data_IF_595491885181
#
_entry.id   IF_595491885181
#
_cell.length_a   1.000
_cell.length_b   1.000
_cell.length_c   1.000
_cell.angle_alpha   90.00
_cell.angle_beta   90.00
_cell.angle_gamma   90.00
#
_symmetry.space_group_name_H-M   'P 1'
#
loop_
_entity.id
_entity.type
_entity.pdbx_description
1 polymer ?
#
# COMPACT_ATOMS: atom_id res chain seq x y z
N UNK A 1 -35.81 6.40 -8.35
CA UNK A 1 -34.41 6.92 -9.27
C UNK A 1 -33.68 5.55 -9.13
N UNK A 2 -33.05 5.01 -10.68
CA UNK A 2 -32.46 3.80 -11.11
C UNK A 2 -31.37 3.98 -10.73
N UNK A 3 -30.59 3.52 -9.80
CA UNK A 3 -29.34 3.21 -9.36
C UNK A 3 -28.96 2.36 -10.71
N UNK A 4 -27.67 3.18 -11.25
CA UNK A 4 -27.03 2.64 -12.37
C UNK A 4 -25.74 1.53 -10.89
N UNK A 5 -26.14 0.35 -11.46
CA UNK A 5 -25.27 -0.50 -10.93
C UNK A 5 -23.88 -0.25 -11.36
N UNK A 6 -22.95 0.47 -10.48
CA UNK A 6 -21.18 0.35 -10.97
C UNK A 6 -20.90 -0.68 -11.36
N UNK A 7 -20.43 -0.89 -12.51
CA UNK A 7 -19.38 -2.57 -12.79
C UNK A 7 -18.36 -2.13 -12.34
N UNK A 8 -17.47 -3.76 -11.49
CA UNK A 8 -16.61 -3.41 -11.10
C UNK A 8 -15.29 -3.15 -12.45
N UNK A 9 -14.12 -2.54 -11.98
CA UNK A 9 -13.09 -1.97 -13.04
C UNK A 9 -11.23 -2.55 -11.98
N UNK A 10 -10.64 -2.90 -13.11
CA UNK A 10 -9.04 -3.54 -12.64
C UNK A 10 -8.76 -2.15 -11.45
N UNK A 11 -7.79 -2.49 -10.42
CA UNK A 11 -7.37 -1.39 -9.75
C UNK A 11 -5.95 -1.75 -9.32
N UNK A 12 -5.63 -0.83 -8.82
CA UNK A 12 -4.24 -0.90 -8.50
C UNK A 12 -4.12 -0.17 -7.02
N UNK A 13 -3.98 -1.05 -6.05
CA UNK A 13 -3.01 -0.77 -4.78
C UNK A 13 -1.67 -0.09 -4.27
N UNK A 14 -1.78 1.17 -4.15
CA UNK A 14 -0.20 1.91 -3.97
C UNK A 14 -0.54 1.64 -2.47
N UNK A 15 0.54 1.17 -2.16
CA UNK A 15 0.76 0.94 -0.65
C UNK A 15 2.67 0.83 -0.14
N UNK A 16 2.97 0.78 1.44
CA UNK A 16 4.15 0.81 2.08
C UNK A 16 3.92 -0.49 2.50
N UNK A 17 5.35 -1.35 2.68
CA UNK A 17 5.05 -2.47 3.56
C UNK A 17 4.81 -2.05 4.87
N UNK A 18 4.23 -3.29 5.71
CA UNK A 18 3.68 -3.20 6.91
C UNK A 18 2.07 -2.06 7.31
N UNK A 19 1.38 -1.98 6.03
CA UNK A 19 0.86 -1.26 6.42
C UNK A 19 -0.82 -1.59 6.33
N UNK A 20 -0.81 -2.94 7.10
CA UNK A 20 -1.73 -4.37 7.13
C UNK A 20 -2.34 -4.51 5.75
N UNK A 21 -2.13 -4.23 4.52
CA UNK A 21 -2.39 -4.30 3.37
C UNK A 21 -2.29 -5.76 3.21
N UNK A 22 -2.16 -6.59 3.59
CA UNK A 22 -1.96 -8.24 3.04
C UNK A 22 -3.66 -9.02 3.39
N UNK A 23 -4.12 -8.26 4.58
CA UNK A 23 -5.71 -8.66 4.55
C UNK A 23 -6.92 -8.04 4.32
N UNK A 24 -6.76 -6.72 3.90
CA UNK A 24 -7.60 -5.78 3.05
C UNK A 24 -7.27 -5.83 1.54
N UNK A 25 -6.17 -6.26 1.13
CA UNK A 25 -5.99 -6.43 -0.44
C UNK A 25 -6.52 -7.68 -0.54
N UNK A 26 -6.01 -9.05 0.12
CA UNK A 26 -6.44 -10.03 -0.60
C UNK A 26 -8.38 -10.21 -0.34
N UNK A 27 -9.08 -9.18 0.21
CA UNK A 27 -10.60 -9.37 0.37
C UNK A 27 -10.93 -8.85 -0.75
N UNK A 28 -10.70 -7.70 -0.74
CA UNK A 28 -10.67 -6.51 -2.37
C UNK A 28 -10.62 -7.28 -3.51
N UNK A 29 -9.32 -8.36 -3.71
CA UNK A 29 -8.49 -8.96 -4.82
C UNK A 29 -9.88 -10.13 -4.80
N UNK A 30 -10.18 -10.75 -3.84
CA UNK A 30 -11.43 -12.14 -3.72
C UNK A 30 -12.63 -11.91 -4.30
N UNK A 31 -12.69 -10.09 -4.26
CA UNK A 31 -14.06 -10.05 -4.49
C UNK A 31 -14.25 -9.49 -6.08
N UNK A 32 -13.36 -9.53 -6.60
CA UNK A 32 -13.33 -8.83 -8.06
C UNK A 32 -13.59 -9.70 -9.14
N UNK A 33 -13.85 -9.41 -9.81
CA UNK A 33 -13.95 -10.25 -11.22
C UNK A 33 -12.55 -10.26 -11.80
N UNK A 34 -11.85 -9.62 -11.71
CA UNK A 34 -10.18 -9.64 -12.16
C UNK A 34 -9.18 -10.48 -11.55
N UNK A 35 -8.39 -11.15 -12.21
CA UNK A 35 -7.09 -11.81 -11.39
C UNK A 35 -6.11 -10.84 -11.04
N UNK A 36 -5.42 -11.24 -9.85
CA UNK A 36 -4.54 -10.30 -8.65
C UNK A 36 -4.01 -10.76 -8.75
N UNK A 37 -2.76 -9.96 -8.51
CA UNK A 37 -1.44 -9.92 -8.75
C UNK A 37 -0.66 -9.32 -7.60
N UNK A 38 -0.06 -9.94 -6.40
CA UNK A 38 0.40 -9.29 -5.29
C UNK A 38 1.87 -9.09 -5.43
N UNK A 39 2.45 -7.39 -5.37
CA UNK A 39 3.66 -6.90 -5.33
C UNK A 39 4.44 -8.11 -6.87
N UNK A 40 3.30 -8.24 -8.22
CA UNK A 40 4.26 -8.83 -9.24
C UNK A 40 5.47 -8.39 -9.69
N UNK A 41 5.95 -7.11 -8.65
CA UNK A 41 6.91 -6.52 -9.71
C UNK A 41 8.53 -6.79 -8.68
N UNK A 42 7.74 -7.16 -8.20
CA UNK A 42 9.16 -7.91 -6.68
C UNK A 42 10.08 -8.77 -8.07
N UNK A 43 11.65 -8.56 -7.49
CA UNK A 43 12.63 -9.93 -8.22
C UNK A 43 11.84 -10.73 -8.76
N UNK A 44 11.59 -11.46 -7.49
CA UNK A 44 11.23 -13.47 -7.28
C UNK A 44 9.84 -13.41 -8.16
N UNK A 45 8.65 -12.75 -8.34
CA UNK A 45 7.38 -12.66 -9.13
C UNK A 45 7.48 -12.35 -10.25
N UNK A 46 5.98 -12.75 -10.22
CA UNK A 46 5.48 -13.03 -12.19
C UNK A 46 6.32 -12.13 -13.44
N UNK A 47 6.29 -10.35 -12.93
CA UNK A 47 6.86 -9.59 -13.54
C UNK A 47 8.01 -9.03 -13.38
N UNK A 48 8.60 -10.02 -12.36
CA UNK A 48 10.15 -9.01 -11.39
C UNK A 48 10.90 -8.84 -12.57
N UNK A 49 11.14 -10.27 -14.06
CA UNK A 49 11.89 -9.85 -14.83
C UNK A 49 12.17 -8.52 -15.19
N UNK A 50 11.02 -7.53 -15.06
CA UNK A 50 10.95 -6.15 -16.06
C UNK A 50 12.08 -5.59 -14.85
N UNK A 51 11.70 -5.72 -13.42
CA UNK A 51 12.71 -5.26 -12.83
C UNK A 51 13.77 -5.43 -13.15
N UNK A 52 14.79 -6.33 -13.01
CA UNK A 52 15.91 -7.15 -13.81
C UNK A 52 16.23 -6.39 -14.42
N UNK A 53 15.38 -6.46 -15.90
CA UNK A 53 16.13 -5.92 -17.46
C UNK A 53 16.32 -4.45 -16.40
N UNK A 54 15.37 -3.87 -16.01
CA UNK A 54 15.93 -2.36 -15.70
C UNK A 54 17.54 -2.27 -15.20
N UNK A 55 17.33 -3.08 -14.09
CA UNK A 55 18.39 -2.45 -12.98
C UNK A 55 19.59 -3.35 -13.96
N UNK A 56 19.77 -3.55 -15.12
CA UNK A 56 20.88 -3.86 -15.90
C UNK A 56 21.05 -2.65 -16.62
N UNK A 57 19.88 -2.75 -17.16
CA UNK A 57 20.64 -1.85 -18.66
C UNK A 57 20.35 -0.31 -18.10
N UNK A 58 19.85 0.34 -17.09
CA UNK A 58 19.98 1.77 -16.18
C UNK A 58 21.07 2.32 -16.64
N UNK A 59 22.28 1.79 -16.34
CA UNK A 59 23.66 2.25 -16.47
C UNK A 59 24.49 1.92 -17.50
N UNK A 60 23.79 2.02 -18.60
CA UNK A 60 23.93 1.46 -20.14
C UNK A 60 24.81 3.00 -20.76
N UNK A 61 25.09 2.82 -22.05
CA UNK A 61 25.37 3.88 -23.01
C UNK A 61 24.01 5.12 -23.25
N UNK A 62 23.56 5.96 -23.87
CA UNK A 62 22.82 6.67 -23.75
C UNK A 62 21.08 5.64 -24.51
N UNK A 63 22.02 5.44 -25.72
CA UNK A 63 20.47 4.25 -26.22
C UNK A 63 19.86 3.43 -25.80
N UNK A 64 21.30 2.67 -24.81
CA UNK A 64 20.89 1.28 -23.92
C UNK A 64 19.73 1.90 -22.74
N UNK A 65 19.55 2.99 -22.22
CA UNK A 65 19.17 3.75 -21.07
C UNK A 65 17.98 3.94 -21.58
N UNK A 66 17.91 4.55 -23.19
CA UNK A 66 16.46 5.25 -23.93
C UNK A 66 15.71 3.46 -23.79
N UNK A 67 16.12 2.77 -24.77
CA UNK A 67 15.99 1.78 -24.46
C UNK A 67 15.53 1.03 -23.22
N UNK A 68 15.72 0.60 -22.81
CA UNK A 68 15.33 0.68 -21.05
C UNK A 68 14.09 1.12 -20.47
N UNK A 69 14.33 2.21 -20.79
CA UNK A 69 13.11 3.32 -20.70
C UNK A 69 11.66 3.07 -21.32
N UNK A 70 11.73 3.07 -22.41
CA UNK A 70 10.91 2.30 -23.51
C UNK A 70 10.34 0.70 -23.13
N UNK A 71 11.04 -0.38 -23.01
CA UNK A 71 10.84 -1.23 -22.55
C UNK A 71 10.37 -1.61 -21.70
N UNK A 72 10.11 -0.67 -20.45
CA UNK A 72 9.91 -0.62 -19.13
C UNK A 72 8.08 0.15 -19.65
N UNK A 73 8.43 1.11 -19.68
CA UNK A 73 6.85 1.73 -20.36
C UNK A 73 5.97 0.62 -20.93
N UNK A 74 6.78 0.13 -22.45
CA UNK A 74 5.71 -0.91 -23.18
C UNK A 74 5.16 -2.64 -22.26
N UNK A 75 6.47 -2.89 -21.17
CA UNK A 75 5.95 -3.85 -20.36
C UNK A 75 4.68 -4.06 -19.48
N UNK A 76 5.03 -2.37 -18.84
CA UNK A 76 3.97 -1.90 -17.85
C UNK A 76 2.16 -2.17 -18.52
N UNK A 77 2.76 -1.39 -19.51
CA UNK A 77 1.30 -1.35 -20.72
C UNK A 77 0.85 -2.27 -21.25
N UNK A 78 1.52 -3.29 -21.27
CA UNK A 78 1.06 -5.04 -22.19
C UNK A 78 0.67 -5.33 -20.76
N UNK A 79 0.75 -5.32 -19.66
CA UNK A 79 0.58 -5.85 -18.24
C UNK A 79 -0.63 -5.37 -18.12
N UNK A 80 -0.82 -3.99 -17.84
CA UNK A 80 -2.37 -3.20 -17.55
C UNK A 80 -3.52 -3.68 -18.74
N UNK A 81 -3.03 -3.99 -20.11
CA UNK A 81 -3.94 -4.38 -20.81
C UNK A 81 -4.59 -5.84 -20.78
N UNK A 82 -4.27 -6.69 -19.75
CA UNK A 82 -4.23 -7.94 -19.29
C UNK A 82 -5.90 -7.56 -18.09
N UNK A 83 -6.12 -6.75 -17.74
CA UNK A 83 -7.15 -6.06 -16.84
C UNK A 83 -6.91 -6.73 -15.58
N UNK A 84 -5.26 -6.64 -14.82
CA UNK A 84 -5.30 -7.68 -13.99
C UNK A 84 -5.11 -6.68 -12.33
N UNK A 85 -5.76 -6.89 -10.95
CA UNK A 85 -5.31 -6.17 -10.11
C UNK A 85 -4.03 -6.01 -9.88
N UNK A 86 -3.71 -5.02 -9.12
CA UNK A 86 -2.09 -4.86 -8.76
C UNK A 86 -2.42 -4.91 -7.54
N UNK A 87 -1.80 -5.68 -6.45
CA UNK A 87 -1.10 -4.50 -5.08
C UNK A 87 0.53 -4.31 -5.24
N UNK A 88 0.80 -2.73 -5.73
CA UNK A 88 1.51 -2.13 -5.69
C UNK A 88 2.74 -2.18 -4.44
N UNK A 89 3.65 -2.18 -3.41
CA UNK A 89 4.33 -1.89 -2.57
C UNK A 89 5.58 -0.63 -3.55
N UNK A 90 5.38 0.62 -2.99
CA UNK A 90 6.39 1.93 -3.61
C UNK A 90 7.48 1.76 -3.18
N UNK A 91 8.03 0.98 -1.99
CA UNK A 91 9.29 0.86 -1.74
C UNK A 91 10.23 -0.43 -2.20
N UNK A 92 9.31 -1.18 -2.67
CA UNK A 92 9.81 -2.24 -3.34
C UNK A 92 10.93 -2.13 -4.80
N UNK A 93 10.21 -1.43 -5.40
CA UNK A 93 10.04 -1.45 -6.79
C UNK A 93 10.35 -0.09 -7.06
N UNK A 94 11.85 -0.14 -8.34
CA UNK A 94 12.33 0.99 -8.79
C UNK A 94 11.67 2.41 -8.89
N UNK A 95 11.59 3.96 -9.24
CA UNK A 95 10.81 4.81 -9.18
C UNK A 95 10.28 4.63 -10.77
N UNK A 96 11.08 4.24 -11.32
CA UNK A 96 10.97 4.29 -12.91
C UNK A 96 9.57 3.58 -13.23
N UNK A 97 9.73 1.99 -12.99
CA UNK A 97 8.88 0.97 -12.91
C UNK A 97 7.28 1.50 -12.28
N UNK A 98 7.09 2.01 -10.99
CA UNK A 98 5.98 2.48 -10.47
C UNK A 98 5.44 4.06 -11.27
N UNK A 99 6.61 4.73 -11.87
CA UNK A 99 5.99 5.52 -12.60
C UNK A 99 4.96 5.47 -13.93
N UNK A 100 5.70 4.72 -14.71
CA UNK A 100 5.32 3.81 -15.42
C UNK A 100 3.51 3.26 -15.39
N UNK A 101 3.76 2.73 -14.56
CA UNK A 101 2.75 1.90 -13.90
C UNK A 101 1.35 3.10 -13.35
N UNK A 102 1.89 4.20 -12.67
CA UNK A 102 1.23 5.39 -12.71
C UNK A 102 0.32 5.75 -13.91
N UNK A 103 1.14 6.16 -14.97
CA UNK A 103 0.49 6.75 -15.78
C UNK A 103 -0.15 5.60 -16.59
N UNK A 104 0.59 4.79 -17.28
CA UNK A 104 -0.47 3.43 -17.81
C UNK A 104 -1.94 3.25 -17.01
N UNK A 105 -2.02 3.47 -15.66
CA UNK A 105 -3.14 2.99 -14.97
C UNK A 105 -4.20 4.12 -15.29
N UNK A 106 -3.73 4.99 -15.68
CA UNK A 106 -5.06 6.16 -15.92
C UNK A 106 -5.09 6.00 -17.61
N UNK A 107 -4.28 5.89 -18.19
CA UNK A 107 -4.52 5.24 -19.81
C UNK A 107 -5.58 4.18 -20.10
N UNK A 108 -5.57 3.32 -19.21
CA UNK A 108 -6.08 1.95 -19.31
C UNK A 108 -7.23 2.07 -18.45
N UNK A 109 -7.59 3.43 -17.39
CA UNK A 109 -8.83 3.42 -16.73
C UNK A 109 -9.09 2.60 -15.50
N UNK A 110 -7.87 2.33 -14.94
CA UNK A 110 -7.97 1.85 -13.77
C UNK A 110 -8.25 2.57 -12.56
N UNK A 111 -8.28 2.12 -11.52
CA UNK A 111 -8.75 2.64 -10.17
C UNK A 111 -7.42 2.59 -9.69
N UNK A 112 -7.36 3.62 -9.03
CA UNK A 112 -5.99 3.98 -7.82
C UNK A 112 -6.55 3.86 -6.69
N UNK A 113 -6.00 2.88 -5.61
CA UNK A 113 -6.50 3.16 -4.28
C UNK A 113 -5.41 2.92 -3.65
N UNK A 114 -4.45 3.63 -2.44
CA UNK A 114 -3.89 3.87 -1.92
C UNK A 114 -4.12 3.74 -0.06
N UNK A 115 -3.14 2.93 -0.03
CA UNK A 115 -3.18 2.29 1.56
C UNK A 115 -2.60 2.67 2.10
N UNK A 116 -2.48 3.36 3.33
CA UNK A 116 -1.80 3.76 4.17
C UNK A 116 -1.70 3.09 5.87
N UNK A 117 -0.66 3.59 6.46
CA UNK A 117 -0.59 3.51 7.64
C UNK A 117 -0.11 4.81 8.28
N UNK A 118 -0.82 5.58 8.75
CA UNK A 118 -1.01 6.92 9.47
C UNK A 118 -0.04 6.87 10.68
N UNK A 119 -0.05 6.18 11.67
CA UNK A 119 1.23 5.82 13.01
C UNK A 119 2.33 4.99 11.90
N UNK A 120 2.94 6.01 11.36
CA UNK A 120 4.98 5.66 11.22
C UNK A 120 5.37 4.77 12.34
N UNK A 121 5.47 5.40 13.61
CA UNK A 121 6.46 4.89 14.50
C UNK A 121 5.90 3.09 14.41
N UNK A 122 4.53 2.84 14.98
CA UNK A 122 3.76 1.34 15.06
C UNK A 122 4.54 0.46 13.20
N UNK A 123 4.43 1.47 12.32
CA UNK A 123 4.95 1.24 10.63
C UNK A 123 6.33 0.51 10.86
N UNK A 124 7.10 2.14 11.22
CA UNK A 124 8.75 1.19 10.91
C UNK A 124 8.63 -0.07 12.10
N UNK A 125 8.52 0.18 13.29
CA UNK A 125 8.90 -0.47 14.29
C UNK A 125 8.24 -2.01 13.66
N UNK A 126 7.51 -2.26 12.84
CA UNK A 126 6.47 -3.75 12.50
C UNK A 126 7.29 -3.86 11.67
N UNK A 127 8.43 -2.84 10.40
CA UNK A 127 9.23 -3.16 9.47
C UNK A 127 9.98 -4.06 9.85
N UNK A 128 11.35 -3.28 11.20
CA UNK A 128 11.93 -3.25 11.45
C UNK A 128 11.97 -4.83 12.08
N UNK A 129 10.88 -5.26 13.04
CA UNK A 129 10.68 -6.28 14.21
C UNK A 129 10.75 -7.37 12.54
N UNK A 130 10.00 -7.41 11.27
CA UNK A 130 10.00 -8.38 10.55
C UNK A 130 11.29 -8.24 9.62
N UNK A 131 12.20 -6.96 9.57
CA UNK A 131 13.50 -7.43 9.04
C UNK A 131 14.38 -8.01 9.87
N UNK A 132 14.22 -7.78 10.94
CA UNK A 132 15.33 -8.79 11.95
C UNK A 132 15.19 -10.06 11.91
N UNK A 133 13.81 -10.34 12.56
CA UNK A 133 13.29 -11.68 12.46
C UNK A 133 13.13 -12.65 11.33
N UNK A 134 12.85 -11.68 10.28
CA UNK A 134 12.15 -12.67 8.82
C UNK A 134 10.82 -13.44 9.29
N UNK A 135 10.02 -12.62 10.01
CA UNK A 135 8.86 -12.98 10.08
C UNK A 135 7.80 -11.72 9.76
N UNK A 136 7.45 -12.17 8.52
CA UNK A 136 6.52 -11.28 7.64
C UNK A 136 5.17 -11.17 7.82
N UNK A 137 4.74 -12.22 8.29
CA UNK A 137 3.49 -13.05 8.27
C UNK A 137 2.81 -14.12 9.51
N UNK A 138 1.68 -14.51 10.00
CA UNK A 138 1.42 -15.66 11.11
C UNK A 138 1.97 -16.54 10.67
N UNK A 139 2.13 -17.29 9.38
CA UNK A 139 2.46 -18.59 9.00
C UNK A 139 3.73 -18.46 9.45
N UNK A 140 4.56 -17.31 9.82
CA UNK A 140 6.19 -17.51 10.22
C UNK A 140 6.44 -17.96 12.00
N UNK A 141 7.26 -18.56 12.01
CA UNK A 141 7.44 -19.46 13.30
C UNK A 141 8.09 -18.15 14.32
N UNK A 142 7.81 -17.57 14.95
CA UNK A 142 8.25 -16.67 15.71
C UNK A 142 9.36 -16.90 16.65
N UNK A 143 10.61 -16.09 16.77
CA UNK A 143 11.50 -16.30 17.59
C UNK A 143 11.13 -16.20 19.26
N UNK A 144 11.39 -17.44 19.92
CA UNK A 144 11.39 -17.38 21.57
C UNK A 144 11.47 -15.89 22.18
N UNK A 145 10.91 -15.27 23.11
CA UNK A 145 10.44 -14.25 23.53
C UNK A 145 12.12 -13.58 24.41
N UNK A 146 12.43 -14.67 24.49
CA UNK A 146 13.78 -14.70 25.58
C UNK A 146 15.02 -14.43 24.60
N UNK A 147 14.74 -14.97 23.12
CA UNK A 147 16.17 -15.42 21.95
C UNK A 147 15.60 -14.48 21.12
N UNK A 148 15.02 -13.22 21.27
CA UNK A 148 14.28 -12.38 19.96
C UNK A 148 15.42 -11.27 19.35
N UNK A 149 16.18 -12.02 18.15
CA UNK A 149 16.92 -11.09 17.50
C UNK A 149 16.51 -9.54 17.63
N UNK A 150 15.11 -9.59 17.36
CA UNK A 150 14.51 -8.08 17.02
C UNK A 150 14.93 -7.11 17.56
N UNK A 151 15.46 -7.49 19.01
CA UNK A 151 16.15 -6.43 20.31
C UNK A 151 17.38 -6.21 20.64
N UNK A 152 18.16 -6.93 19.78
CA UNK A 152 19.90 -7.36 19.91
C UNK A 152 20.55 -5.86 19.93
N UNK A 153 19.94 -4.97 18.99
CA UNK A 153 20.91 -4.17 18.22
C UNK A 153 19.46 -2.71 18.49
N UNK A 154 20.09 -1.50 18.56
CA UNK A 154 19.45 -0.04 18.82
C UNK A 154 19.05 -0.26 17.48
N UNK A 155 17.66 0.84 17.70
CA UNK A 155 17.29 1.19 15.68
C UNK A 155 18.30 2.28 14.99
N UNK A 156 18.39 1.59 14.48
CA UNK A 156 19.51 2.80 13.18
C UNK A 156 18.04 4.00 12.51
N UNK A 157 17.78 5.12 13.03
CA UNK A 157 16.90 6.13 12.78
C UNK A 157 17.20 6.31 11.82
N UNK A 158 18.53 7.15 11.44
CA UNK A 158 18.52 8.10 10.26
C UNK A 158 17.74 6.78 8.88
N UNK A 159 18.23 5.96 9.01
CA UNK A 159 18.02 4.98 8.12
C UNK A 159 16.41 4.40 7.80
N UNK A 160 15.61 4.32 9.14
CA UNK A 160 14.09 4.41 9.40
C UNK A 160 13.18 5.59 8.72
N UNK A 161 14.02 6.92 9.39
CA UNK A 161 13.54 8.39 8.30
C UNK A 161 13.53 8.19 7.15
N UNK A 162 14.87 8.21 6.67
CA UNK A 162 14.88 7.68 5.18
C UNK A 162 14.17 7.21 4.79
N UNK A 163 13.87 5.78 4.83
CA UNK A 163 13.12 4.75 4.25
C UNK A 163 11.68 4.95 4.61
N UNK A 164 10.80 6.22 5.61
CA UNK A 164 9.50 6.21 5.89
C UNK A 164 9.39 8.15 4.93
N UNK A 165 10.27 8.74 4.88
CA UNK A 165 10.26 9.62 4.25
C UNK A 165 10.23 9.59 2.66
N UNK A 166 11.42 8.30 2.03
CA UNK A 166 11.16 8.15 0.33
C UNK A 166 9.54 7.44 0.17
N UNK A 167 9.30 6.79 1.11
CA UNK A 167 7.89 6.27 1.10
C UNK A 167 6.73 7.31 0.92
N UNK A 168 6.84 7.86 2.07
CA UNK A 168 5.14 8.93 1.69
C UNK A 168 5.73 10.39 0.52
N UNK A 169 6.82 10.59 0.54
CA UNK A 169 7.23 11.09 -1.14
C UNK A 169 6.68 11.04 -2.34
N UNK A 170 6.90 9.14 -2.44
CA UNK A 170 6.44 8.73 -3.85
C UNK A 170 5.48 8.71 -3.47
N UNK A 171 4.54 8.35 -2.25
CA UNK A 171 2.73 8.03 -2.67
C UNK A 171 2.16 9.55 -2.86
N UNK A 172 2.65 10.77 -2.61
CA UNK A 172 2.60 11.89 -2.69
C UNK A 172 3.00 12.45 -4.23
N UNK A 173 3.98 11.81 -4.77
CA UNK A 173 4.23 12.06 -5.95
C UNK A 173 2.98 11.37 -6.76
N UNK A 174 2.88 10.06 -6.55
CA UNK A 174 1.95 9.32 -7.59
C UNK A 174 0.61 10.06 -7.20
N UNK A 175 -0.04 10.03 -6.22
CA UNK A 175 -1.08 10.99 -5.91
C UNK A 175 -1.29 12.41 -6.90
N UNK A 176 0.00 13.24 -6.63
CA UNK A 176 -0.14 14.06 -7.29
C UNK A 176 -0.09 14.32 -9.32
N UNK A 177 0.62 12.78 -9.18
CA UNK A 177 0.71 12.92 -10.73
C UNK A 177 -0.71 11.93 -11.28
N UNK A 178 -1.42 11.13 -10.43
CA UNK A 178 -2.62 10.48 -11.03
C UNK A 178 -3.45 11.75 -11.00
N UNK A 179 -3.54 12.43 -9.94
CA UNK A 179 -4.59 13.55 -10.16
C UNK A 179 -4.56 14.87 -11.02
N UNK A 180 -3.00 14.93 -11.67
CA UNK A 180 -3.01 15.65 -12.56
C UNK A 180 -3.65 15.13 -14.29
N UNK A 181 -3.24 14.13 -13.77
CA UNK A 181 -3.97 13.08 -15.26
C UNK A 181 -5.29 12.88 -15.18
N UNK A 182 -6.12 13.84 -14.41
CA UNK A 182 -7.94 13.40 -14.15
C UNK A 182 -8.05 12.70 -13.74
N UNK A 183 -7.36 11.68 -12.95
CA UNK A 183 -7.84 10.31 -11.94
C UNK A 183 -8.37 10.57 -10.76
N UNK A 184 -9.03 9.86 -10.16
CA UNK A 184 -9.98 10.27 -8.87
C UNK A 184 -9.43 9.40 -7.78
N UNK A 185 -8.33 9.21 -7.55
CA UNK A 185 -8.22 8.33 -6.48
C UNK A 185 -8.52 8.28 -4.85
N UNK A 186 -8.92 6.71 -4.46
CA UNK A 186 -9.49 6.87 -3.04
C UNK A 186 -8.16 6.22 -2.24
N UNK A 187 -8.51 6.76 -0.58
CA UNK A 187 -7.65 6.57 0.26
C UNK A 187 -8.27 5.63 1.39
N UNK A 188 -8.08 4.64 1.93
CA UNK A 188 -8.24 3.84 3.00
C UNK A 188 -7.06 3.70 3.85
N UNK A 189 -7.21 3.99 5.06
CA UNK A 189 -5.97 3.90 6.20
C UNK A 189 -6.21 2.60 7.16
N UNK A 190 -4.99 2.24 7.54
CA UNK A 190 -5.18 0.99 8.87
C UNK A 190 -5.57 1.36 9.66
N UNK A 191 -5.54 2.83 10.35
CA UNK A 191 -6.22 3.20 11.57
C UNK A 191 -7.84 3.26 11.42
N UNK A 192 -8.28 3.28 10.26
CA UNK A 192 -9.86 3.37 9.63
C UNK A 192 -10.35 2.08 9.65
N UNK A 193 -9.54 0.51 9.20
CA UNK A 193 -10.19 -0.17 9.32
C UNK A 193 -9.96 -1.16 10.41
N UNK A 194 -9.01 -1.23 11.07
CA UNK A 194 -8.73 -1.84 12.12
C UNK A 194 -8.41 -1.27 13.58
N UNK A 195 -8.32 0.59 13.80
CA UNK A 195 -8.23 1.24 14.90
C UNK A 195 -9.52 1.32 15.60
N UNK A 196 -10.08 2.14 14.30
CA UNK A 196 -11.59 2.54 14.79
C UNK A 196 -12.47 1.82 15.47
N UNK A 197 -14.00 2.12 15.38
CA UNK A 197 -14.77 1.73 16.22
C UNK A 197 -15.60 0.74 14.76
N UNK A 198 -16.06 -0.03 15.01
CA UNK A 198 -16.76 -0.78 14.11
C UNK A 198 -17.64 -0.18 12.87
N UNK A 199 -18.70 0.60 13.19
CA UNK A 199 -19.21 1.49 12.24
C UNK A 199 -18.56 2.75 11.45
N UNK A 200 -17.45 3.21 11.73
CA UNK A 200 -16.73 3.66 11.28
C UNK A 200 -15.58 2.75 10.42
N UNK A 201 -15.15 1.87 10.60
CA UNK A 201 -14.70 0.77 9.81
C UNK A 201 -15.35 0.23 8.69
N UNK A 202 -16.66 -0.15 8.99
CA UNK A 202 -17.95 -0.47 8.01
C UNK A 202 -17.81 0.63 6.66
N UNK A 203 -18.23 1.89 7.28
CA UNK A 203 -18.17 2.97 6.76
C UNK A 203 -16.21 3.30 5.58
N UNK A 204 -15.28 3.13 5.96
CA UNK A 204 -14.66 3.15 5.03
C UNK A 204 -14.80 2.38 3.92
N UNK A 205 -14.92 0.75 4.64
CA UNK A 205 -15.15 -0.44 3.89
C UNK A 205 -15.87 0.06 2.67
N UNK A 206 -17.17 0.21 2.78
CA UNK A 206 -18.54 0.40 2.21
C UNK A 206 -17.77 1.61 1.09
N UNK A 207 -17.50 2.68 1.47
CA UNK A 207 -16.91 3.83 0.44
C UNK A 207 -15.87 3.09 -0.23
N UNK A 208 -14.74 2.39 0.01
CA UNK A 208 -13.82 1.72 -0.67
C UNK A 208 -14.37 0.60 -1.96
N UNK A 209 -15.56 -0.16 -1.14
CA UNK A 209 -15.48 -1.32 -2.10
C UNK A 209 -17.01 -0.43 -3.49
N UNK A 210 -17.62 0.73 -2.61
CA UNK A 210 -18.36 1.76 -3.73
C UNK A 210 -17.50 2.19 -5.09
N UNK A 211 -16.33 2.73 -4.43
CA UNK A 211 -14.97 3.05 -5.38
C UNK A 211 -14.50 1.78 -6.50
N UNK A 212 -14.74 0.91 -5.80
CA UNK A 212 -14.03 0.37 -6.67
C UNK A 212 -14.97 -0.82 -7.55
N UNK A 213 -16.22 -0.07 -7.56
CA UNK A 213 -17.05 -0.44 -8.21
C UNK A 213 -18.09 -1.80 -7.62
N UNK A 214 -17.85 -2.30 -6.76
CA UNK A 214 -18.27 -3.55 -6.32
C UNK A 214 -19.78 -3.27 -5.65
N UNK A 215 -21.14 -4.40 -5.81
CA UNK A 215 -22.12 -3.78 -5.34
C UNK A 215 -22.82 -4.88 -4.30
N UNK A 216 -22.18 -4.07 -2.93
CA UNK A 216 -22.04 -4.86 -1.64
C UNK A 216 -23.39 -4.47 -0.34
N UNK A 217 -23.90 -4.96 0.02
CA UNK A 217 -25.11 -4.60 1.12
C UNK A 217 -24.45 -4.90 2.30
N UNK A 218 -24.87 -4.21 3.25
CA UNK A 218 -24.50 -3.87 4.86
C UNK A 218 -24.08 -5.13 5.60
N UNK A 219 -25.05 -6.20 5.21
CA UNK A 219 -24.43 -7.66 5.73
C UNK A 219 -22.93 -8.14 5.09
N UNK A 220 -22.88 -7.42 3.94
CA UNK A 220 -21.49 -8.16 3.21
C UNK A 220 -20.49 -7.55 3.95
N UNK A 221 -20.39 -6.50 3.96
CA UNK A 221 -19.97 -5.04 4.57
C UNK A 221 -19.31 -4.91 6.17
N UNK A 222 -20.07 -5.93 6.93
CA UNK A 222 -20.26 -6.05 8.22
C UNK A 222 -19.37 -7.17 8.22
N UNK A 223 -19.98 -8.50 7.57
CA UNK A 223 -18.82 -9.56 7.27
C UNK A 223 -17.62 -9.31 6.92
N UNK A 224 -17.13 -8.73 5.81
CA UNK A 224 -15.86 -8.33 5.71
C UNK A 224 -15.32 -7.68 6.75
N UNK A 225 -15.98 -6.64 7.22
CA UNK A 225 -15.01 -5.89 7.93
C UNK A 225 -14.49 -6.77 9.28
N UNK A 226 -15.56 -7.78 9.69
CA UNK A 226 -15.10 -8.34 11.23
C UNK A 226 -14.04 -9.40 10.78
N UNK A 227 -14.65 -10.24 9.44
CA UNK A 227 -13.16 -10.93 8.92
C UNK A 227 -11.14 -10.57 8.98
N UNK A 228 -11.30 -9.14 8.24
CA UNK A 228 -10.54 -8.28 7.94
C UNK A 228 -10.01 -8.29 9.45
N UNK A 229 -10.53 -7.23 10.68
CA UNK A 229 -9.87 -7.62 12.01
C UNK A 229 -9.85 -8.52 12.52
N UNK A 230 -10.09 -9.45 12.68
CA UNK A 230 -9.96 -10.88 13.42
C UNK A 230 -8.33 -11.62 13.18
N UNK A 231 -8.68 -11.49 11.63
CA UNK A 231 -6.90 -12.03 10.97
C UNK A 231 -6.02 -11.04 11.01
N UNK A 232 -6.17 -9.89 11.59
CA UNK A 232 -5.11 -8.76 11.47
C UNK A 232 -4.14 -8.70 12.49
N UNK A 233 -4.26 -9.55 13.26
CA UNK A 233 -3.33 -9.38 14.52
C UNK A 233 -2.98 -10.58 14.82
N UNK A 234 -1.38 -10.19 14.80
CA UNK A 234 -0.06 -10.53 14.91
C UNK A 234 0.41 -10.65 16.28
N UNK A 235 -0.28 -9.67 17.14
CA UNK A 235 0.14 -10.01 18.45
C UNK A 235 1.73 -9.83 19.15
N UNK A 236 2.47 -8.77 18.06
CA UNK A 236 3.60 -8.51 18.04
C UNK A 236 4.00 -7.01 18.49
N UNK A 237 3.06 -6.21 18.18
CA UNK A 237 2.96 -5.03 18.65
C UNK A 237 2.98 -4.50 20.24
N UNK A 238 2.63 -5.30 21.16
CA UNK A 238 2.81 -5.52 22.62
C UNK A 238 4.46 -5.28 23.04
N UNK A 239 5.35 -6.00 21.85
CA UNK A 239 7.03 -6.08 22.09
C UNK A 239 7.47 -4.99 21.95
N UNK A 240 6.87 -3.81 21.08
CA UNK A 240 8.02 -2.76 20.54
C UNK A 240 8.66 -2.00 21.41
N UNK A 241 7.82 -2.00 22.37
CA UNK A 241 8.40 -0.91 23.62
C UNK A 241 9.74 -1.44 23.95
N UNK A 242 10.53 -3.17 23.59
CA UNK A 242 11.63 -3.29 24.15
C UNK A 242 12.81 -2.71 22.82
N UNK A 243 12.25 -2.08 21.64
CA UNK A 243 13.29 -1.78 20.94
C UNK A 243 14.16 -0.47 21.84
N UNK A 244 15.29 -0.37 22.10
CA UNK A 244 16.69 0.37 22.02
C UNK A 244 16.27 1.32 20.79
N UNK A 245 16.13 2.96 21.49
CA UNK A 245 16.22 4.18 20.79
C UNK A 245 14.30 4.52 20.38
N UNK A 246 13.60 3.76 20.77
CA UNK A 246 12.13 3.70 20.44
C UNK A 246 11.92 5.27 20.26
N UNK A 247 12.18 6.08 21.78
CA UNK A 247 11.82 7.67 22.10
C UNK A 247 12.78 8.66 21.71
N UNK A 248 14.03 8.01 20.54
CA UNK A 248 14.59 9.42 20.18
C UNK A 248 13.94 8.95 18.22
N UNK A 249 13.38 7.80 18.60
CA UNK A 249 12.74 7.88 16.75
C UNK A 249 11.24 8.31 16.75
N UNK A 250 10.45 8.51 18.28
CA UNK A 250 9.51 9.01 18.41
C UNK A 250 9.66 10.72 18.22
N UNK A 251 10.41 10.86 18.52
CA UNK A 251 10.90 12.55 18.74
C UNK A 251 11.49 12.75 16.97
N UNK A 252 12.17 12.22 16.93
CA UNK A 252 12.39 11.81 15.32
C UNK A 252 11.18 12.40 14.21
N UNK A 253 10.37 11.21 14.57
CA UNK A 253 9.01 11.42 13.74
C UNK A 253 8.13 12.68 13.06
N UNK A 254 8.41 13.73 14.21
CA UNK A 254 7.78 14.69 14.21
C UNK A 254 8.38 15.58 13.12
N UNK A 255 9.51 14.98 11.56
CA UNK A 255 9.98 15.61 11.20
C UNK A 255 9.46 14.70 9.69
N UNK A 256 8.61 13.96 9.60
CA UNK A 256 8.62 13.57 8.23
C UNK A 256 7.38 14.53 7.37
N UNK A 257 7.58 14.18 6.23
CA UNK A 257 6.19 14.96 5.04
C UNK A 257 4.98 14.51 5.77
N UNK A 258 3.70 14.93 5.40
CA UNK A 258 2.66 14.68 5.50
C UNK A 258 2.51 14.41 4.80
N UNK A 259 1.40 13.20 4.51
CA UNK A 259 0.41 12.75 3.17
C UNK A 259 -0.24 14.07 2.90
N UNK A 260 0.03 14.07 1.40
CA UNK A 260 -0.79 15.23 0.74
C UNK A 260 -2.21 15.47 0.86
N UNK A 261 -2.89 14.05 0.47
CA UNK A 261 -3.98 13.58 0.33
C UNK A 261 -4.95 13.69 1.52
N UNK A 262 -4.35 13.37 3.18
CA UNK A 262 -5.07 12.78 4.29
C UNK A 262 -5.18 14.04 4.69
N UNK A 263 -5.15 15.49 4.32
CA UNK A 263 -4.90 16.99 5.19
C UNK A 263 -5.94 17.11 4.00
N UNK A 264 -6.69 16.90 2.93
CA UNK A 264 -7.92 17.59 2.15
C UNK A 264 -9.06 16.87 2.47
N UNK A 265 -8.99 15.98 2.49
CA UNK A 265 -10.29 14.48 2.76
C UNK A 265 -11.01 14.60 4.18
N UNK A 266 -10.32 15.08 5.08
CA UNK A 266 -11.04 15.22 6.52
C UNK A 266 -11.92 16.17 6.09
N UNK A 267 -12.25 17.18 6.28
CA UNK A 267 -13.13 18.40 5.99
C UNK A 267 -14.09 17.54 5.18
N UNK A 268 -13.68 17.30 3.54
CA UNK A 268 -14.48 16.65 2.94
C UNK A 268 -15.32 15.09 3.19
N UNK A 269 -15.09 14.56 4.02
CA UNK A 269 -15.76 13.09 4.30
C UNK A 269 -16.71 13.47 5.38
N UNK A 270 -16.03 14.98 6.36
CA UNK A 270 -17.41 14.92 7.64
C UNK A 270 -18.28 16.18 7.08
N UNK A 271 -18.00 16.80 5.66
CA UNK A 271 -19.21 17.76 4.99
C UNK A 271 -19.96 16.81 4.36
N UNK A 272 -19.83 15.91 3.66
CA UNK A 272 -20.76 14.92 2.86
C UNK A 272 -21.67 14.30 3.53
N UNK A 273 -21.87 13.86 5.32
CA UNK A 273 -23.07 13.03 6.12
C UNK A 273 -24.07 14.06 6.20
N UNK A 274 -24.09 15.26 5.61
CA UNK A 274 -25.08 17.31 6.38
C UNK A 274 -25.39 16.85 4.57
N UNK A 275 -26.36 16.21 4.20
CA UNK A 275 -27.49 16.45 3.34
C UNK A 275 -28.39 15.63 3.19
#
# INVERSE_FOLDING_TARGET
MTQTQSTPVPFIIWTMQRTGGTNLSRNLLEMSPFRAEQEPFNRPRVYGHIMQAWEKDRFGDEDTKKAAVANVEKAVHDILAKNENIKHCVEMVPWRISSSLAKASVDQDYKSLFLIRENSLQRLLSMEYARRTKVWGPSHEKPDEATDPAFDAPLDIDALLEHETMGITRLNDFWKSLKAQGAKPHVISFEQVYEADFETACAAVSATTTYLGFDCGDDQISEMTSKMRDVGNQNTRNRYDRFDGIDDLRRALEKLPDYVFFKSDRTAMLEGTAS
#
